data_IF_153183232892
#
_entry.id   IF_153183232892
#
_cell.length_a   1.000
_cell.length_b   1.000
_cell.length_c   1.000
_cell.angle_alpha   90.00
_cell.angle_beta   90.00
_cell.angle_gamma   90.00
#
_symmetry.space_group_name_H-M   'P 1'
#
loop_
_entity.id
_entity.type
_entity.pdbx_description
1 polymer ?
#
# COMPACT_ATOMS: atom_id res chain seq x y z
N UNK A 1 -19.93 24.68 1.10
CA UNK A 1 -19.55 23.31 1.67
C UNK A 1 -17.93 22.72 1.67
N UNK A 2 -17.78 23.22 2.89
CA UNK A 2 -15.90 22.93 2.94
C UNK A 2 -15.30 21.56 2.66
N UNK A 3 -14.28 21.30 2.22
CA UNK A 3 -13.97 19.88 1.92
C UNK A 3 -13.20 19.85 3.27
N UNK A 4 -13.57 18.56 3.64
CA UNK A 4 -12.94 17.65 4.59
C UNK A 4 -11.70 18.01 4.85
N UNK A 5 -10.70 18.77 5.70
CA UNK A 5 -9.60 18.93 5.68
C UNK A 5 -8.61 17.30 5.78
N UNK A 6 -7.44 17.54 4.98
CA UNK A 6 -6.88 15.87 4.76
C UNK A 6 -6.31 15.64 5.96
N UNK A 7 -6.27 14.26 6.43
CA UNK A 7 -6.29 13.71 7.64
C UNK A 7 -4.67 13.81 7.50
N UNK A 8 -4.15 14.13 9.28
CA UNK A 8 -2.35 14.27 9.06
C UNK A 8 -1.81 12.55 9.54
N UNK A 9 -0.70 13.02 9.14
CA UNK A 9 -0.03 11.12 9.14
C UNK A 9 0.05 10.46 10.63
N UNK A 10 -0.03 11.21 11.55
CA UNK A 10 -0.45 10.74 13.03
C UNK A 10 -1.67 9.85 12.97
N UNK A 11 -2.99 10.75 12.41
CA UNK A 11 -4.08 10.04 11.97
C UNK A 11 -4.14 8.85 11.29
N UNK A 12 -4.18 8.87 10.12
CA UNK A 12 -3.52 8.05 8.95
C UNK A 12 -2.71 6.49 9.25
N UNK A 13 -1.30 6.69 10.20
CA UNK A 13 -0.89 5.87 10.97
C UNK A 13 -2.09 5.13 12.14
N UNK A 14 -2.70 5.60 12.95
CA UNK A 14 -3.77 5.39 14.00
C UNK A 14 -4.60 4.34 13.23
N UNK A 15 -5.31 5.01 12.04
CA UNK A 15 -5.82 4.66 11.40
C UNK A 15 -5.64 3.14 10.96
N UNK A 16 -4.17 3.19 9.91
CA UNK A 16 -3.67 1.63 9.88
C UNK A 16 -3.67 0.64 10.97
N UNK A 17 -3.36 1.11 12.12
CA UNK A 17 -2.91 0.43 13.33
C UNK A 17 -4.04 -0.52 13.83
N UNK A 18 -5.16 0.76 13.87
CA UNK A 18 -6.39 0.11 14.49
C UNK A 18 -7.17 -0.81 13.31
N UNK A 19 -7.24 -0.39 12.21
CA UNK A 19 -8.15 -1.36 11.27
C UNK A 19 -7.58 -2.57 11.13
N UNK A 20 -5.92 -2.18 10.40
CA UNK A 20 -5.58 -3.74 9.78
C UNK A 20 -4.87 -4.47 11.24
N UNK A 21 -4.46 -3.70 12.31
CA UNK A 21 -3.23 -4.48 13.02
C UNK A 21 -3.94 -4.49 14.43
N UNK A 22 -5.00 -4.34 14.34
CA UNK A 22 -6.06 -4.98 15.58
C UNK A 22 -5.57 -3.70 16.92
N UNK A 23 -5.33 -2.27 16.98
CA UNK A 23 -4.70 -1.63 17.89
C UNK A 23 -3.40 -2.23 18.63
N UNK A 24 -2.72 -2.76 17.92
CA UNK A 24 -1.61 -3.08 18.28
C UNK A 24 0.16 -2.60 17.73
N UNK A 25 0.43 -1.48 18.11
CA UNK A 25 1.55 -1.06 17.01
C UNK A 25 2.78 -2.42 17.07
N UNK A 26 2.87 -3.19 17.75
CA UNK A 26 3.99 -3.98 17.94
C UNK A 26 3.45 -5.13 16.37
N UNK A 27 2.77 -5.29 16.14
CA UNK A 27 1.86 -5.71 14.93
C UNK A 27 2.53 -5.24 13.83
N UNK A 28 2.44 -3.61 13.51
CA UNK A 28 2.62 -2.91 12.50
C UNK A 28 4.46 -2.72 12.36
N UNK A 29 5.12 -3.19 13.55
CA UNK A 29 6.64 -2.64 13.48
C UNK A 29 6.66 -4.41 12.94
N UNK A 30 6.08 -5.42 13.36
CA UNK A 30 6.57 -6.83 13.10
C UNK A 30 6.78 -6.54 11.16
N UNK A 31 5.51 -6.22 10.85
CA UNK A 31 5.02 -6.21 9.36
C UNK A 31 6.34 -5.59 8.61
N UNK A 32 6.76 -4.36 9.35
CA UNK A 32 7.27 -3.25 8.66
C UNK A 32 8.89 -3.94 8.35
N UNK A 33 9.11 -5.13 9.58
CA UNK A 33 10.56 -5.89 9.68
C UNK A 33 10.62 -6.47 8.58
N UNK A 34 9.73 -7.47 8.25
CA UNK A 34 9.42 -8.42 7.24
C UNK A 34 9.17 -7.77 5.93
N UNK A 35 9.04 -6.44 5.18
CA UNK A 35 8.55 -5.47 4.06
C UNK A 35 10.54 -5.29 3.86
N UNK A 36 10.78 -4.47 5.08
CA UNK A 36 12.65 -4.44 4.95
C UNK A 36 13.21 -5.44 5.03
N UNK A 37 13.57 -6.81 4.62
CA UNK A 37 14.08 -7.63 4.39
C UNK A 37 13.73 -8.17 2.95
N UNK A 38 12.91 -7.97 2.37
CA UNK A 38 12.43 -8.33 0.98
C UNK A 38 12.14 -7.16 0.37
N UNK A 39 12.63 -6.20 0.82
CA UNK A 39 12.18 -4.98 -0.63
C UNK A 39 14.40 -4.74 -1.14
N UNK A 40 14.19 -4.17 -2.27
CA UNK A 40 15.53 -3.17 -2.61
C UNK A 40 15.38 -2.31 -1.43
N UNK A 41 17.00 -2.37 -1.46
CA UNK A 41 17.45 -0.94 -0.97
C UNK A 41 17.10 0.45 -1.49
N UNK A 42 17.02 1.29 -0.85
CA UNK A 42 16.37 2.93 -1.51
C UNK A 42 15.15 2.65 -1.63
N UNK A 43 13.92 1.77 -1.53
CA UNK A 43 12.90 1.84 -1.94
C UNK A 43 11.98 2.23 -0.64
N UNK A 44 10.94 3.48 -1.02
CA UNK A 44 9.99 4.06 -0.21
C UNK A 44 8.83 2.77 -0.28
N UNK A 45 8.24 2.88 0.52
CA UNK A 45 7.22 2.32 1.10
C UNK A 45 6.05 2.88 1.57
N UNK A 46 5.32 2.78 1.03
CA UNK A 46 3.64 3.85 1.05
C UNK A 46 2.42 2.76 0.94
N UNK A 47 1.29 3.28 2.42
CA UNK A 47 0.19 2.89 2.20
C UNK A 47 -0.83 3.76 1.61
N UNK A 48 -1.95 3.08 0.94
CA UNK A 48 -2.89 4.10 0.24
C UNK A 48 -4.35 3.78 0.44
N UNK A 49 -5.10 4.38 0.63
CA UNK A 49 -6.68 3.45 0.12
C UNK A 49 -6.72 3.81 1.72
N UNK A 50 -8.27 2.51 1.88
CA UNK A 50 -9.39 3.23 2.86
C UNK A 50 -8.56 2.29 4.30
N UNK A 51 -7.36 1.52 4.17
CA UNK A 51 -7.20 1.01 5.57
C UNK A 51 -6.41 3.07 6.41
N UNK A 52 -5.89 3.94 5.38
CA UNK A 52 -5.77 4.63 6.25
C UNK A 52 -6.12 6.13 6.58
N UNK A 53 -7.80 5.59 5.61
CA UNK A 53 -8.51 7.31 5.47
C UNK A 53 -9.90 6.22 6.25
N UNK A 54 -9.98 4.85 6.71
CA UNK A 54 -11.27 4.13 7.11
C UNK A 54 -12.69 4.46 5.57
N UNK A 55 -12.26 4.99 5.13
CA UNK A 55 -13.73 4.63 3.83
C UNK A 55 -12.87 4.55 2.65
N UNK A 56 -13.79 3.62 1.68
CA UNK A 56 -13.48 3.39 0.35
C UNK A 56 -13.72 4.66 -0.32
N UNK A 57 -13.10 5.06 -1.28
CA UNK A 57 -12.80 5.76 -2.49
C UNK A 57 -13.77 6.24 -2.93
N UNK A 58 -14.36 4.70 -3.50
CA UNK A 58 -15.33 4.55 -4.39
C UNK A 58 -16.81 5.27 -4.25
N UNK A 59 -16.87 4.95 -2.82
CA UNK A 59 -18.40 4.74 -2.21
C UNK A 59 -18.72 5.60 -1.02
N UNK A 60 -17.29 5.61 -0.15
CA UNK A 60 -17.37 6.36 1.00
C UNK A 60 -17.69 5.03 2.04
N UNK A 61 -17.89 3.96 1.77
CA UNK A 61 -18.28 2.95 2.05
C UNK A 61 -16.93 2.57 3.71
N UNK A 62 -17.53 2.50 4.77
CA UNK A 62 -15.94 1.87 5.67
C UNK A 62 -15.79 0.99 5.33
N UNK A 63 -14.71 0.58 6.01
CA UNK A 63 -12.94 -0.24 6.11
C UNK A 63 -14.01 -1.03 6.78
N UNK A 64 -13.91 -3.11 6.20
CA UNK A 64 -14.36 -3.40 6.17
C UNK A 64 -15.69 -4.07 6.46
N UNK A 65 -16.43 -2.90 5.94
CA UNK A 65 -18.39 -3.21 5.50
C UNK A 65 -18.44 -4.05 5.26
N UNK A 66 -17.81 -5.17 4.41
CA UNK A 66 -18.52 -6.79 4.06
C UNK A 66 -18.21 -7.86 5.15
N UNK A 67 -17.38 -7.44 5.85
CA UNK A 67 -17.12 -8.26 7.24
C UNK A 67 -15.46 -7.76 7.33
N UNK A 68 -15.08 -8.34 8.68
CA UNK A 68 -13.62 -8.40 9.19
C UNK A 68 -12.49 -8.87 7.63
N UNK A 69 -11.75 -8.47 7.39
CA UNK A 69 -10.88 -8.89 6.80
C UNK A 69 -10.67 -8.95 5.14
N UNK A 70 -12.01 -8.28 4.96
CA UNK A 70 -12.54 -8.08 3.47
C UNK A 70 -11.68 -6.42 2.58
N UNK A 71 -11.45 -6.22 3.06
CA UNK A 71 -10.93 -4.89 2.78
C UNK A 71 -9.62 -4.29 2.42
N UNK A 72 -8.95 -4.68 0.99
CA UNK A 72 -7.65 -4.59 0.64
C UNK A 72 -6.53 -3.83 1.19
N UNK A 73 -5.49 -4.47 1.97
CA UNK A 73 -4.05 -3.44 1.61
C UNK A 73 -3.51 -3.15 0.80
N UNK A 74 -3.30 -1.59 0.52
CA UNK A 74 -3.05 -1.10 -0.79
C UNK A 74 -1.52 -1.02 -0.08
N UNK A 75 -0.43 -1.44 -0.54
CA UNK A 75 1.29 -0.56 -0.65
C UNK A 75 1.51 -0.49 -2.32
N UNK A 76 2.12 0.51 -1.58
CA UNK A 76 3.12 1.19 -3.27
C UNK A 76 4.32 1.18 -2.70
N UNK A 77 5.26 0.67 -3.46
CA UNK A 77 6.95 0.70 -3.18
C UNK A 77 7.36 1.98 -4.54
N UNK A 78 7.98 2.19 -4.16
CA UNK A 78 8.63 3.42 -4.88
C UNK A 78 9.90 3.72 -4.80
N UNK A 79 10.30 3.26 -6.36
CA UNK A 79 11.81 3.41 -6.38
C UNK A 79 12.20 2.69 -7.81
N UNK A 80 13.49 2.86 -8.12
CA UNK A 80 13.61 2.09 -9.32
C UNK A 80 14.09 1.15 -9.67
N UNK A 81 14.53 0.21 -8.24
CA UNK A 81 15.39 -0.86 -8.37
C UNK A 81 13.44 -1.89 -8.25
N UNK A 82 12.78 -1.30 -7.70
CA UNK A 82 11.04 -2.27 -7.53
C UNK A 82 10.57 -2.22 -8.48
N UNK A 83 10.73 -1.06 -9.36
CA UNK A 83 9.98 -1.46 -10.93
C UNK A 83 10.68 -2.63 -11.76
N UNK A 84 11.91 -2.74 -11.68
CA UNK A 84 12.75 -3.65 -12.12
C UNK A 84 12.25 -5.13 -11.66
N UNK A 85 11.47 -5.24 -10.70
CA UNK A 85 10.52 -6.35 -10.29
C UNK A 85 9.43 -6.85 -11.12
N UNK A 86 9.08 -6.25 -11.49
CA UNK A 86 7.49 -6.49 -12.10
C UNK A 86 7.57 -6.47 -13.64
N UNK A 87 6.76 -7.59 -14.52
CA UNK A 87 6.86 -7.79 -15.53
C UNK A 87 6.62 -6.71 -16.50
N UNK A 88 6.92 -6.97 -18.08
CA UNK A 88 6.93 -5.56 -19.11
C UNK A 88 4.85 -5.53 -19.06
N UNK A 89 4.56 -6.94 -18.95
CA UNK A 89 3.33 -6.81 -18.68
C UNK A 89 2.49 -6.19 -17.76
N UNK A 90 2.96 -5.78 -16.85
CA UNK A 90 2.77 -5.55 -15.44
C UNK A 90 1.94 -3.93 -15.12
N UNK A 91 2.37 -3.31 -16.46
CA UNK A 91 2.20 -2.16 -16.13
C UNK A 91 0.96 -1.29 -16.86
N UNK A 92 0.86 -0.31 -16.04
CA UNK A 92 -0.36 0.60 -16.45
C UNK A 92 0.43 1.55 -17.53
N UNK A 93 1.77 2.37 -16.79
CA UNK A 93 2.30 3.20 -17.81
C UNK A 93 4.08 2.17 -17.29
N UNK A 94 4.51 2.17 -18.85
CA UNK A 94 5.73 0.99 -18.76
C UNK A 94 6.92 1.90 -17.97
N UNK A 95 7.15 1.18 -17.02
CA UNK A 95 7.99 1.75 -16.42
C UNK A 95 8.63 3.00 -15.31
N UNK A 96 6.89 3.07 -15.28
CA UNK A 96 6.24 4.57 -14.29
C UNK A 96 5.68 3.89 -13.45
N UNK A 97 4.96 2.95 -13.34
CA UNK A 97 3.18 2.74 -12.87
C UNK A 97 2.92 1.36 -13.14
N UNK A 98 3.09 0.32 -12.54
CA UNK A 98 2.80 -1.02 -12.30
C UNK A 98 1.31 -0.97 -12.08
N UNK A 99 0.31 -2.30 -12.52
CA UNK A 99 -0.48 -2.73 -11.92
C UNK A 99 -0.47 -3.16 -10.77
N UNK A 100 -1.23 -3.48 -9.40
CA UNK A 100 -1.09 -4.25 -7.84
C UNK A 100 -1.26 -5.72 -8.73
N UNK A 101 -0.01 -6.43 -7.88
CA UNK A 101 0.09 -7.48 -7.63
C UNK A 101 -0.46 -7.95 -6.93
N UNK A 102 -1.76 -8.63 -7.22
CA UNK A 102 -3.09 -9.40 -6.33
C UNK A 102 -3.52 -10.56 -6.86
N UNK A 103 -4.58 -11.02 -6.63
CA UNK A 103 -5.76 -11.75 -7.04
C UNK A 103 -5.88 -11.91 -8.46
N UNK A 104 -5.97 -10.85 -9.12
CA UNK A 104 -6.36 -10.27 -9.94
C UNK A 104 -4.91 -10.14 -11.14
N UNK A 105 -3.87 -10.09 -10.87
CA UNK A 105 -2.88 -9.99 -11.31
C UNK A 105 -1.58 -10.77 -10.51
N UNK A 106 -1.92 -12.27 -10.55
CA UNK A 106 -0.93 -12.65 -9.36
C UNK A 106 0.67 -12.97 -9.84
N UNK A 107 1.03 -12.84 -11.15
CA UNK A 107 2.29 -13.05 -11.89
C UNK A 107 3.40 -11.86 -12.18
N UNK A 108 2.58 -10.86 -12.12
CA UNK A 108 2.94 -9.94 -12.86
C UNK A 108 4.65 -9.50 -11.78
N UNK A 109 4.90 -9.70 -10.95
CA UNK A 109 6.17 -9.29 -9.84
C UNK A 109 6.71 -11.01 -9.53
N UNK A 110 7.04 -11.93 -9.66
CA UNK A 110 7.35 -13.30 -9.36
C UNK A 110 8.10 -13.05 -8.04
N UNK A 111 9.14 -12.67 -7.78
CA UNK A 111 10.26 -12.39 -7.00
C UNK A 111 9.56 -11.40 -5.58
N UNK A 112 8.42 -10.83 -5.89
CA UNK A 112 7.00 -10.28 -4.39
C UNK A 112 6.33 -10.79 -4.32
N UNK A 113 5.66 -12.28 -4.75
CA UNK A 113 4.67 -13.44 -4.64
C UNK A 113 4.99 -14.14 -3.24
N UNK A 114 6.38 -14.42 -2.91
CA UNK A 114 6.02 -14.63 -1.26
C UNK A 114 6.11 -14.04 -0.08
N UNK A 115 6.81 -12.37 -0.46
CA UNK A 115 6.50 -11.38 0.42
C UNK A 115 4.99 -11.27 0.94
N UNK A 116 4.29 -11.24 -0.48
CA UNK A 116 2.71 -11.01 -0.57
C UNK A 116 2.09 -12.10 0.38
N UNK A 117 2.04 -13.28 -0.16
CA UNK A 117 1.65 -14.13 0.80
C UNK A 117 1.69 -14.73 2.69
N UNK A 118 3.37 -13.72 2.94
CA UNK A 118 3.62 -13.46 4.25
C UNK A 118 2.10 -12.54 4.73
N UNK A 119 2.58 -11.56 4.21
CA UNK A 119 1.99 -9.97 4.42
C UNK A 119 0.50 -10.31 4.59
N UNK A 120 -0.24 -11.20 3.87
CA UNK A 120 -1.53 -11.41 3.62
C UNK A 120 -1.88 -12.57 5.05
N UNK A 121 -0.66 -13.22 5.16
CA UNK A 121 -0.86 -14.00 6.02
C UNK A 121 -0.42 -13.24 7.90
N UNK A 122 -0.10 -12.71 7.60
CA UNK A 122 -0.02 -11.43 8.71
C UNK A 122 -0.98 -10.65 9.13
N UNK A 123 -1.83 -9.99 8.32
CA UNK A 123 -2.94 -9.21 8.56
C UNK A 123 -4.15 -9.79 7.79
N UNK A 124 -4.55 -10.70 7.65
CA UNK A 124 -5.77 -11.88 7.52
C UNK A 124 -6.46 -11.06 6.58
N UNK A 125 -5.93 -10.35 5.05
CA UNK A 125 -6.84 -10.18 4.48
C UNK A 125 -5.71 -9.61 2.76
N UNK A 126 -6.13 -9.55 2.06
CA UNK A 126 -5.72 -9.27 0.81
C UNK A 126 -4.84 -8.20 0.83
N UNK A 127 -3.67 -8.08 0.40
CA UNK A 127 -2.70 -7.29 0.64
C UNK A 127 -2.33 -7.40 -1.08
N UNK A 128 -2.42 -5.86 -1.64
CA UNK A 128 -2.32 -5.40 -3.07
C UNK A 128 -0.09 -4.60 -3.07
N UNK A 129 0.41 -4.75 -3.55
CA UNK A 129 1.25 -4.19 -3.88
C UNK A 129 1.68 -3.84 -5.67
N UNK A 130 1.83 -2.44 -5.60
CA UNK A 130 2.07 -1.73 -6.60
C UNK A 130 3.94 -0.92 -6.69
N UNK A 131 4.20 -1.23 -7.85
CA UNK A 131 5.26 -0.34 -7.84
C UNK A 131 5.32 1.21 -8.82
N UNK A 132 6.29 2.53 -8.42
CA UNK A 132 5.62 3.09 -8.69
C UNK A 132 7.07 3.97 -8.55
N UNK A 133 7.38 5.20 -9.76
CA UNK A 133 7.90 5.75 -9.31
C UNK A 133 8.08 7.59 -8.98
N UNK A 134 8.50 8.28 -8.00
CA UNK A 134 8.40 9.37 -7.16
C UNK A 134 7.49 10.54 -8.05
N UNK A 135 7.57 10.19 -8.89
CA UNK A 135 6.76 11.30 -9.96
C UNK A 135 5.18 11.19 -10.27
N UNK A 136 5.20 9.80 -10.23
CA UNK A 136 3.37 9.23 -10.18
C UNK A 136 3.09 9.85 -8.83
N UNK A 137 3.82 9.38 -7.54
CA UNK A 137 3.16 9.77 -6.38
C UNK A 137 3.02 11.53 -6.10
N UNK A 138 3.88 11.92 -6.97
CA UNK A 138 3.97 13.89 -6.65
C UNK A 138 2.09 13.96 -7.16
N UNK A 139 2.55 13.38 -8.59
CA UNK A 139 1.19 13.60 -9.24
C UNK A 139 -0.09 13.06 -8.17
N UNK A 140 -0.33 12.18 -7.83
CA UNK A 140 -1.08 11.30 -7.15
C UNK A 140 -1.75 11.96 -5.61
N UNK A 141 -0.65 12.38 -5.09
CA UNK A 141 -0.72 12.96 -3.57
C UNK A 141 -0.83 14.47 -3.44
N UNK A 142 0.37 15.12 -4.32
CA UNK A 142 -0.08 16.90 -4.37
C UNK A 142 -1.06 17.23 -5.26
N UNK A 143 -0.69 16.76 -6.73
CA UNK A 143 -1.63 17.71 -7.51
C UNK A 143 -2.62 17.13 -7.58
N UNK A 144 -3.39 15.43 -7.07
CA UNK A 144 -4.58 14.95 -7.39
C UNK A 144 -5.28 15.13 -5.80
N UNK A 145 -4.39 15.49 -4.26
CA UNK A 145 -4.95 15.30 -3.39
C UNK A 145 -5.21 13.76 -2.73
N UNK A 146 -4.65 12.60 -3.54
CA UNK A 146 -5.22 11.10 -2.97
C UNK A 146 -4.41 10.95 -1.65
N UNK A 147 -4.65 10.59 -0.35
CA UNK A 147 -4.00 10.56 0.72
C UNK A 147 -3.37 9.38 0.47
N UNK A 148 -1.77 9.24 1.00
CA UNK A 148 -1.32 8.45 1.22
C UNK A 148 -0.35 8.34 2.61
N UNK A 149 0.46 7.43 3.18
CA UNK A 149 0.90 7.26 4.65
C UNK A 149 2.41 6.83 4.14
N UNK A 150 3.47 7.43 4.30
CA UNK A 150 4.98 6.68 4.04
C UNK A 150 5.02 6.21 5.57
N UNK A 151 5.68 4.52 5.11
CA UNK A 151 5.53 3.80 6.30
C UNK A 151 7.39 3.84 6.56
N UNK A 152 8.00 3.36 5.51
CA UNK A 152 9.17 3.43 5.27
C UNK A 152 9.99 4.66 3.94
N UNK A 153 10.96 5.56 4.78
CA UNK A 153 11.39 6.24 3.45
C UNK A 153 12.33 6.00 2.83
N UNK A 154 13.70 4.93 3.57
CA UNK A 154 14.15 3.96 2.29
C UNK A 154 14.82 3.04 3.40
N UNK A 155 14.21 2.04 2.71
CA UNK A 155 15.03 0.59 2.73
C UNK A 155 16.02 0.29 3.01
#
# INVERSE_FOLDING_TARGET
>A
MKSPEPLSEAEMRSNLIRLVFGCRPERLEAFLRVVRQEIPEGTRVVVRGSAITGRRWKDGAPFDVDGPGTSDLDLTLVGDAVIGLFTVTGFFVPGLHSRPLSDDDPDIAPELVPLRETLMAMTGRPVNIQASRELVMHVRGDLLGQAYLTLIEHV
#
